data_IF_195988914375
#
_entry.id   IF_195988914375
#
_cell.length_a   1.000
_cell.length_b   1.000
_cell.length_c   1.000
_cell.angle_alpha   90.00
_cell.angle_beta   90.00
_cell.angle_gamma   90.00
#
_symmetry.space_group_name_H-M   'P 1'
#
loop_
_entity.id
_entity.type
_entity.pdbx_description
1 polymer ?
#
# COMPACT_ATOMS: atom_id res chain seq x y z
N UNK A 1 -2.26 -0.16 16.93
CA UNK A 1 -0.10 0.17 17.64
C UNK A 1 -1.43 1.56 18.20
N UNK A 2 -1.63 2.23 19.87
CA UNK A 2 -2.90 3.40 19.87
C UNK A 2 -1.68 4.63 20.00
N UNK A 3 -1.85 5.53 19.87
CA UNK A 3 -0.72 7.07 19.95
C UNK A 3 -1.80 8.04 20.40
N UNK A 4 -2.31 8.05 21.92
CA UNK A 4 -2.95 9.09 22.34
C UNK A 4 -2.07 10.87 22.17
N UNK A 5 -1.05 10.39 22.39
CA UNK A 5 0.01 11.53 22.90
C UNK A 5 0.53 12.02 20.87
N UNK A 6 0.09 11.32 20.10
CA UNK A 6 -0.11 11.71 18.92
C UNK A 6 0.87 13.26 18.39
N UNK A 7 0.12 14.18 19.04
CA UNK A 7 0.25 15.23 18.54
C UNK A 7 1.69 16.16 18.81
N UNK A 8 2.17 15.17 20.62
CA UNK A 8 3.63 15.68 21.07
C UNK A 8 4.62 14.70 20.17
N UNK A 9 4.38 13.61 19.54
CA UNK A 9 5.24 12.89 18.32
C UNK A 9 5.36 13.92 17.29
N UNK A 10 4.77 14.80 16.51
CA UNK A 10 4.80 15.31 15.49
C UNK A 10 6.45 16.00 15.64
N UNK A 11 6.98 16.96 16.56
CA UNK A 11 7.82 17.82 16.16
C UNK A 11 8.96 16.87 16.67
N UNK A 12 9.10 16.01 17.55
CA UNK A 12 10.30 14.77 17.41
C UNK A 12 10.50 14.47 15.89
N UNK A 13 9.48 13.75 15.59
CA UNK A 13 9.26 12.83 14.53
C UNK A 13 10.22 13.65 13.19
N UNK A 14 10.13 14.98 12.85
CA UNK A 14 10.12 16.07 12.20
C UNK A 14 11.33 16.41 12.49
N UNK A 15 11.96 17.17 13.42
CA UNK A 15 13.75 16.83 14.00
C UNK A 15 14.60 16.32 13.55
N UNK A 16 14.12 14.66 14.35
CA UNK A 16 14.86 13.84 13.87
C UNK A 16 15.00 13.49 12.36
N UNK A 17 14.42 13.58 11.26
CA UNK A 17 14.08 12.95 10.03
C UNK A 17 14.71 15.00 9.29
N UNK A 18 14.89 15.99 9.73
CA UNK A 18 14.95 17.14 9.61
C UNK A 18 16.93 17.35 9.65
N UNK A 19 17.13 16.61 11.13
CA UNK A 19 18.53 16.25 11.62
C UNK A 19 19.50 15.40 10.62
N UNK A 20 18.99 14.14 10.35
CA UNK A 20 19.49 12.96 9.52
C UNK A 20 18.69 12.97 7.62
N UNK A 21 18.37 14.31 7.87
CA UNK A 21 18.82 14.48 6.00
C UNK A 21 17.27 13.67 5.28
N UNK A 22 16.48 12.97 6.28
CA UNK A 22 15.36 12.02 5.54
C UNK A 22 14.48 12.81 4.91
N UNK A 23 14.22 12.50 3.77
CA UNK A 23 12.94 13.07 3.46
C UNK A 23 11.70 11.86 2.58
N UNK A 24 10.62 12.04 2.74
CA UNK A 24 9.55 11.02 3.11
C UNK A 24 8.13 11.54 3.71
N UNK A 25 6.94 10.70 3.92
CA UNK A 25 5.65 11.32 4.62
C UNK A 25 5.82 10.36 6.08
N UNK A 26 5.88 10.59 7.21
CA UNK A 26 4.91 10.23 8.82
C UNK A 26 3.97 10.72 8.56
N UNK A 27 2.60 9.64 8.88
CA UNK A 27 1.38 9.69 9.45
C UNK A 27 1.22 9.22 10.79
N UNK A 28 0.66 10.43 11.53
CA UNK A 28 0.52 10.30 12.46
C UNK A 28 -1.01 10.30 12.87
N UNK A 29 -1.77 9.10 13.17
CA UNK A 29 -2.77 9.36 14.08
C UNK A 29 -3.24 8.38 15.32
N UNK A 30 -4.51 8.75 16.46
CA UNK A 30 -4.74 8.03 17.38
C UNK A 30 -4.57 6.41 17.17
N UNK A 31 -4.91 5.71 15.76
CA UNK A 31 -5.12 4.43 15.81
C UNK A 31 -3.74 3.74 15.43
N UNK A 32 -2.44 4.60 15.31
CA UNK A 32 -1.23 4.39 14.92
C UNK A 32 -0.30 5.63 14.13
N UNK A 33 0.69 4.95 13.30
CA UNK A 33 1.66 5.81 12.30
C UNK A 33 1.93 4.34 11.38
N UNK A 34 2.10 5.66 10.54
CA UNK A 34 2.31 4.41 8.77
C UNK A 34 3.93 5.61 8.71
N UNK A 35 4.64 5.38 7.53
CA UNK A 35 5.50 6.21 7.30
C UNK A 35 6.44 5.29 5.94
N UNK A 36 6.87 6.67 5.12
CA UNK A 36 7.72 6.46 3.77
C UNK A 36 9.38 7.63 3.79
N UNK A 37 9.90 6.82 4.17
CA UNK A 37 10.96 7.65 4.66
C UNK A 37 12.40 7.17 3.69
N UNK A 38 13.18 8.28 2.75
CA UNK A 38 14.41 7.57 2.33
C UNK A 38 15.08 8.68 2.79
N UNK A 39 16.47 7.98 2.30
CA UNK A 39 17.88 8.91 2.83
C UNK A 39 18.92 7.98 2.89
N UNK A 40 20.14 8.40 3.42
CA UNK A 40 21.40 7.24 3.50
C UNK A 40 21.11 6.50 4.37
N UNK A 41 21.76 5.50 4.04
CA UNK A 41 21.76 4.04 5.10
C UNK A 41 21.96 4.04 6.72
N UNK A 42 23.05 5.28 6.70
CA UNK A 42 23.28 5.64 8.15
C UNK A 42 22.25 6.25 8.62
N UNK A 43 21.56 7.02 7.84
CA UNK A 43 20.17 8.35 8.12
C UNK A 43 19.01 7.20 8.83
N UNK A 44 18.76 6.14 7.64
CA UNK A 44 17.57 5.25 7.96
C UNK A 44 18.21 4.39 9.70
N UNK A 45 19.19 3.76 9.65
CA UNK A 45 19.44 2.92 10.60
C UNK A 45 19.62 4.18 11.68
N UNK A 46 19.94 5.27 11.83
CA UNK A 46 19.78 6.09 13.09
C UNK A 46 18.32 6.49 13.67
N UNK A 47 17.14 6.70 12.36
CA UNK A 47 16.20 7.10 12.35
C UNK A 47 15.24 5.92 13.48
N UNK A 48 15.68 4.69 12.96
CA UNK A 48 15.20 2.84 13.62
C UNK A 48 15.85 3.26 14.84
N UNK A 49 17.11 3.59 15.59
CA UNK A 49 17.22 3.75 16.57
C UNK A 49 16.28 4.59 17.35
N UNK A 50 16.20 5.70 16.62
CA UNK A 50 15.33 6.72 17.45
C UNK A 50 13.82 6.06 17.72
N UNK A 51 13.57 5.57 16.72
CA UNK A 51 11.95 5.01 16.55
C UNK A 51 11.35 3.77 17.62
N UNK A 52 12.97 2.59 18.05
CA UNK A 52 12.95 1.87 18.57
C UNK A 52 12.89 2.41 20.68
N UNK A 53 13.58 3.79 20.93
CA UNK A 53 13.65 4.51 22.21
C UNK A 53 11.49 4.66 22.73
N UNK A 54 10.73 4.25 21.49
CA UNK A 54 9.21 4.35 21.93
C UNK A 54 9.09 2.71 21.60
N UNK A 55 9.01 1.98 23.14
CA UNK A 55 8.96 0.47 23.01
C UNK A 55 7.56 0.12 22.46
N UNK A 56 6.40 0.97 22.17
CA UNK A 56 5.47 1.27 21.37
C UNK A 56 5.44 0.62 20.08
N UNK A 57 6.96 1.20 19.31
CA UNK A 57 6.94 1.58 17.72
C UNK A 57 8.27 0.53 17.22
N UNK A 58 8.51 -0.22 18.30
CA UNK A 58 10.39 -0.80 17.93
C UNK A 58 10.15 -2.06 17.41
N UNK A 59 8.72 -2.85 17.55
CA UNK A 59 8.55 -3.77 16.63
C UNK A 59 7.50 -3.62 14.92
N UNK A 60 7.77 -2.89 14.62
CA UNK A 60 6.74 -1.86 13.60
C UNK A 60 7.66 -3.34 12.13
N UNK A 61 7.01 -3.51 11.61
CA UNK A 61 7.15 -4.19 10.00
C UNK A 61 7.78 -3.33 9.17
N UNK A 62 9.45 -3.49 8.87
CA UNK A 62 9.90 -2.65 7.50
C UNK A 62 10.22 -3.62 6.49
N UNK A 63 9.68 -2.22 5.70
CA UNK A 63 10.38 -2.63 4.40
C UNK A 63 11.27 -1.88 3.63
N UNK A 64 11.94 -2.12 2.64
CA UNK A 64 13.43 -1.54 2.26
C UNK A 64 13.85 -1.66 0.84
N UNK A 65 13.38 -0.82 -0.03
CA UNK A 65 14.17 -0.86 -1.09
C UNK A 65 15.22 0.03 -1.56
N UNK A 66 15.57 -0.05 -2.27
CA UNK A 66 17.05 0.87 -2.82
C UNK A 66 16.61 1.65 -4.14
N UNK A 67 17.43 2.61 -4.44
CA UNK A 67 17.37 3.31 -5.22
C UNK A 67 18.32 4.28 -5.54
N UNK A 68 19.02 4.53 -6.79
CA UNK A 68 20.13 5.64 -6.66
C UNK A 68 19.49 7.25 -6.58
N UNK A 69 18.49 7.37 -6.69
CA UNK A 69 18.12 8.98 -6.87
C UNK A 69 17.16 8.96 -5.35
N UNK A 70 16.88 10.17 -4.86
CA UNK A 70 16.06 10.89 -3.63
C UNK A 70 14.53 10.43 -4.23
N UNK A 71 13.85 9.71 -3.68
CA UNK A 71 12.22 9.46 -4.57
C UNK A 71 11.39 10.38 -3.50
N UNK A 72 11.51 11.61 -2.87
CA UNK A 72 10.81 12.32 -1.72
C UNK A 72 11.23 13.91 -2.28
N UNK A 73 10.84 14.53 -2.11
CA UNK A 73 10.86 16.00 -2.28
C UNK A 73 11.74 16.41 -1.03
N UNK A 74 10.63 16.46 0.00
CA UNK A 74 10.83 16.84 1.61
C UNK A 74 10.15 16.33 2.84
N UNK A 75 10.57 16.20 3.39
CA UNK A 75 9.66 15.81 4.87
C UNK A 75 9.07 16.33 4.96
N UNK A 76 7.69 15.32 5.76
CA UNK A 76 6.24 15.74 5.78
C UNK A 76 5.80 14.43 6.68
N UNK A 77 5.86 15.29 8.30
CA UNK A 77 4.97 15.10 9.32
C UNK A 77 3.58 15.29 9.47
N UNK A 78 2.24 14.35 9.23
CA UNK A 78 1.38 14.82 9.18
C UNK A 78 0.36 14.09 10.16
N UNK A 79 -0.08 14.92 11.06
CA UNK A 79 -1.57 14.39 11.74
C UNK A 79 -3.05 14.04 10.82
N UNK A 80 -3.01 12.90 11.34
CA UNK A 80 -4.62 12.69 10.64
C UNK A 80 -5.14 12.14 11.48
N UNK A 81 -6.53 11.52 11.38
CA UNK A 81 -7.93 11.21 11.81
C UNK A 81 -7.48 9.22 11.31
N UNK A 82 -6.87 8.86 10.94
CA UNK A 82 -6.45 8.06 10.16
C UNK A 82 -5.23 7.82 9.55
N UNK A 83 -4.45 6.60 10.04
CA UNK A 83 -3.07 6.52 8.83
C UNK A 83 -3.62 6.09 7.87
N UNK A 84 -4.16 4.94 7.43
CA UNK A 84 -5.10 4.45 6.52
C UNK A 84 -6.69 5.12 6.35
N UNK A 85 -7.16 5.87 5.40
CA UNK A 85 -8.70 6.74 5.32
C UNK A 85 -9.50 6.00 4.53
N UNK A 86 -10.12 4.54 6.35
CA UNK A 86 -11.83 4.00 5.11
C UNK A 86 -12.71 4.55 5.65
N UNK A 87 -12.39 5.87 6.19
CA UNK A 87 -13.83 6.58 7.05
C UNK A 87 -15.14 5.98 7.92
N UNK A 88 -14.47 5.05 8.72
CA UNK A 88 -15.38 3.78 9.52
C UNK A 88 -14.57 3.65 11.02
N UNK A 89 -14.67 5.05 11.89
CA UNK A 89 -14.15 5.00 12.79
C UNK A 89 -14.02 3.57 13.96
N UNK A 90 -15.25 3.18 13.84
CA UNK A 90 -15.71 1.64 14.28
C UNK A 90 -14.74 0.75 13.80
N UNK A 91 -14.36 1.28 12.76
CA UNK A 91 -12.85 -0.38 12.67
C UNK A 91 -11.64 -0.17 13.05
N UNK A 92 -11.25 -0.88 14.01
CA UNK A 92 -9.71 -0.60 14.49
C UNK A 92 -9.03 -2.17 13.59
N UNK A 93 -7.67 -2.01 13.43
CA UNK A 93 -7.12 -3.24 13.74
C UNK A 93 -6.91 -4.34 14.77
N UNK A 94 -6.58 -2.96 15.22
CA UNK A 94 -5.83 -3.13 16.72
C UNK A 94 -6.84 -4.40 17.15
N UNK A 95 -8.05 -3.98 17.51
CA UNK A 95 -9.43 -5.14 17.84
C UNK A 95 -9.64 -6.54 17.11
N UNK A 96 -9.17 -6.70 15.97
CA UNK A 96 -9.31 -7.61 14.99
C UNK A 96 -8.64 -7.47 13.63
N UNK A 97 -8.17 -8.41 13.02
CA UNK A 97 -7.21 -8.47 11.60
C UNK A 97 -7.70 -9.85 11.15
N UNK A 98 -7.09 -10.06 9.69
CA UNK A 98 -7.40 -11.24 9.39
C UNK A 98 -6.52 -12.31 8.91
N UNK A 99 -6.63 -13.44 8.83
CA UNK A 99 -4.96 -14.11 8.91
C UNK A 99 -4.08 -13.85 7.81
N UNK A 100 -3.38 -13.86 8.65
CA UNK A 100 -1.75 -13.87 6.85
C UNK A 100 -1.78 -14.93 6.84
N UNK A 101 -1.39 -15.08 5.04
CA UNK A 101 -0.76 -15.89 4.04
C UNK A 101 0.29 -15.36 3.92
N UNK A 102 1.62 -16.34 4.07
CA UNK A 102 2.73 -15.87 3.70
C UNK A 102 2.82 -16.29 2.23
N UNK A 103 3.53 -15.54 1.20
CA UNK A 103 3.70 -15.08 0.06
C UNK A 103 3.64 -16.37 -1.19
N UNK A 104 4.68 -17.41 -0.43
CA UNK A 104 4.91 -18.73 -1.32
C UNK A 104 3.64 -19.82 -1.14
N UNK A 105 3.00 -19.60 0.28
CA UNK A 105 2.24 -20.42 -0.29
C UNK A 105 0.47 -19.94 -0.80
N UNK A 106 0.62 -18.60 -0.92
CA UNK A 106 -0.25 -17.94 -2.30
C UNK A 106 -0.03 -18.20 -3.02
N UNK A 107 1.39 -18.27 -4.05
CA UNK A 107 1.99 -18.90 -4.47
C UNK A 107 1.81 -20.27 -5.43
N UNK A 108 1.90 -20.72 -4.36
CA UNK A 108 1.69 -22.48 -4.29
C UNK A 108 0.05 -23.06 -4.68
N UNK A 109 -0.56 -22.26 -3.81
CA UNK A 109 -2.17 -22.06 -4.39
C UNK A 109 -2.55 -21.96 -5.83
N UNK A 110 -1.80 -21.04 -6.15
CA UNK A 110 -2.19 -20.12 -7.62
C UNK A 110 -1.52 -21.57 -8.28
N UNK A 111 -0.02 -21.70 -7.94
CA UNK A 111 0.20 -22.92 -9.05
C UNK A 111 -0.66 -24.06 -9.16
N UNK A 112 -1.02 -24.39 -8.46
CA UNK A 112 -1.81 -25.51 -7.89
C UNK A 112 -3.48 -25.75 -8.53
N UNK A 113 -3.82 -24.47 -9.29
CA UNK A 113 -5.09 -23.99 -9.47
C UNK A 113 -6.46 -24.15 -8.17
N UNK A 114 -5.89 -23.90 -7.24
CA UNK A 114 -6.81 -23.91 -5.95
C UNK A 114 -7.95 -22.92 -6.49
N UNK A 115 -9.72 -23.52 -6.04
CA UNK A 115 -10.49 -22.34 -5.90
C UNK A 115 -10.57 -21.19 -4.77
N UNK A 116 -9.39 -20.53 -4.70
CA UNK A 116 -9.32 -18.95 -3.97
C UNK A 116 -9.31 -17.87 -4.73
N UNK A 117 -9.84 -16.96 -3.95
CA UNK A 117 -10.18 -15.68 -4.29
C UNK A 117 -9.21 -14.71 -4.31
N UNK A 118 -9.20 -13.70 -4.91
CA UNK A 118 -7.80 -13.09 -4.82
C UNK A 118 -8.64 -11.47 -5.29
N UNK A 119 -8.38 -10.54 -3.98
CA UNK A 119 -9.25 -9.65 -4.21
C UNK A 119 -8.29 -8.29 -3.91
N UNK A 120 -8.28 -7.69 -5.03
CA UNK A 120 -7.18 -6.14 -5.13
C UNK A 120 -8.05 -5.42 -4.05
N UNK A 121 -7.63 -4.75 -3.33
CA UNK A 121 -7.96 -3.86 -2.64
C UNK A 121 -7.71 -2.58 -2.59
N UNK A 122 -6.59 -2.38 -3.73
CA UNK A 122 -6.40 -0.84 -4.09
C UNK A 122 -6.89 -0.16 -5.11
N UNK A 123 -6.87 1.19 -5.25
CA UNK A 123 -7.27 2.17 -6.15
C UNK A 123 -7.56 1.51 -7.58
N UNK A 124 -8.58 2.06 -8.49
CA UNK A 124 -8.54 1.32 -10.09
C UNK A 124 -6.76 2.22 -10.98
N UNK A 125 -6.05 3.06 -10.58
CA UNK A 125 -5.11 3.60 -10.85
C UNK A 125 -3.66 2.44 -10.55
N UNK A 126 -4.16 1.93 -9.82
CA UNK A 126 -3.24 1.18 -9.05
C UNK A 126 -2.94 -0.52 -9.71
N UNK A 127 -4.44 -0.78 -10.00
CA UNK A 127 -4.75 -1.82 -10.94
C UNK A 127 -4.47 -1.84 -12.02
N UNK A 128 -4.45 -0.66 -12.96
CA UNK A 128 -4.17 -0.31 -14.25
C UNK A 128 -3.03 -0.86 -14.70
N UNK A 129 -2.12 -0.11 -13.41
CA UNK A 129 -0.54 -1.02 -13.78
C UNK A 129 0.07 -2.09 -13.77
N UNK A 130 -0.95 -3.18 -12.89
CA UNK A 130 -0.74 -4.37 -12.30
C UNK A 130 -1.54 -4.81 -11.64
N UNK A 131 -1.67 -6.53 -11.66
CA UNK A 131 -2.26 -6.77 -10.92
C UNK A 131 -2.22 -8.44 -10.83
N UNK A 132 -2.69 -9.65 -10.00
CA UNK A 132 -2.56 -11.04 -9.83
C UNK A 132 -3.89 -11.10 -11.02
N UNK A 133 -3.24 -12.36 -12.10
CA UNK A 133 -3.81 -12.92 -13.04
C UNK A 133 -5.45 -13.20 -12.11
N UNK A 134 -6.40 -12.76 -12.88
CA UNK A 134 -7.86 -13.31 -12.65
C UNK A 134 -8.42 -12.20 -11.20
N UNK A 135 -7.49 -11.53 -11.01
CA UNK A 135 -7.50 -11.09 -9.23
C UNK A 135 -9.12 -9.88 -9.27
N UNK A 136 -10.03 -10.14 -8.31
CA UNK A 136 -11.42 -9.84 -8.65
C UNK A 136 -10.68 -7.87 -7.85
N UNK A 137 -11.30 -7.03 -9.19
CA UNK A 137 -11.29 -5.76 -9.00
C UNK A 137 -12.23 -5.11 -8.57
N UNK A 138 -12.64 -4.09 -7.64
CA UNK A 138 -13.80 -3.64 -6.83
C UNK A 138 -14.29 -2.85 -7.41
N UNK A 139 -13.20 -1.77 -8.39
CA UNK A 139 -13.61 -0.75 -9.17
C UNK A 139 -13.98 0.26 -8.43
N UNK A 140 -12.82 0.81 -7.89
CA UNK A 140 -12.74 1.73 -6.29
C UNK A 140 -11.59 2.83 -7.01
N UNK A 141 -12.12 4.02 -6.75
CA UNK A 141 -11.68 5.00 -6.90
C UNK A 141 -10.70 5.62 -5.76
N UNK A 142 -10.98 5.47 -4.36
CA UNK A 142 -11.33 5.36 -3.37
C UNK A 142 -10.99 4.22 -2.20
N UNK A 143 -10.08 4.15 -1.47
CA UNK A 143 -10.25 3.09 -0.40
C UNK A 143 -11.33 3.26 0.90
N UNK A 144 -12.21 4.48 0.53
CA UNK A 144 -13.08 4.84 1.48
C UNK A 144 -14.19 4.04 0.97
N UNK A 145 -14.95 4.07 -0.18
CA UNK A 145 -15.45 3.29 -1.03
C UNK A 145 -15.53 2.08 -1.09
N UNK A 146 -14.28 0.74 -0.87
CA UNK A 146 -14.14 -0.60 0.27
C UNK A 146 -15.64 -1.06 0.60
N UNK A 147 -16.02 -0.31 1.55
CA UNK A 147 -17.10 -0.73 2.43
C UNK A 147 -18.75 -0.56 1.60
N UNK A 148 -18.67 -0.25 1.00
CA UNK A 148 -19.68 -0.10 0.13
C UNK A 148 -19.68 -0.54 -1.02
N UNK A 149 -18.27 -1.17 -1.50
CA UNK A 149 -18.14 -2.11 -2.44
C UNK A 149 -18.26 -3.33 -2.46
N UNK A 150 -18.03 -4.06 -1.32
CA UNK A 150 -17.80 -5.76 -1.17
C UNK A 150 -19.41 -5.88 -1.00
N UNK A 151 -20.56 -5.16 -0.50
CA UNK A 151 -21.89 -5.57 -0.59
C UNK A 151 -22.16 -5.29 -2.17
N UNK A 152 -21.93 -4.92 -3.31
CA UNK A 152 -21.61 -5.36 -4.90
C UNK A 152 -21.50 -6.75 -4.93
N UNK A 153 -20.44 -7.87 -3.56
CA UNK A 153 -19.95 -9.27 -4.32
C UNK A 153 -20.92 -10.30 -4.25
N UNK A 154 -20.94 -11.24 -5.03
CA UNK A 154 -22.20 -12.03 -4.89
C UNK A 154 -21.75 -12.57 -3.64
N UNK A 155 -23.13 -13.36 -3.21
CA UNK A 155 -23.33 -13.54 -1.40
C UNK A 155 -22.56 -15.53 -1.65
N UNK A 156 -22.27 -15.91 -2.66
CA UNK A 156 -21.80 -16.99 -2.21
C UNK A 156 -20.47 -16.89 -2.26
N UNK A 157 -19.89 -15.54 -2.80
CA UNK A 157 -18.05 -15.24 -1.97
C UNK A 157 -18.55 -15.63 -0.46
N UNK A 158 -18.53 -15.42 0.33
CA UNK A 158 -18.71 -15.27 1.52
C UNK A 158 -18.87 -16.25 2.20
N UNK A 159 -18.72 -17.86 1.14
CA UNK A 159 -18.03 -18.96 1.93
C UNK A 159 -16.98 -19.09 1.27
N UNK A 160 -16.38 -18.66 0.39
CA UNK A 160 -15.02 -19.10 -0.68
C UNK A 160 -13.95 -18.90 0.36
N UNK A 161 -12.44 -19.00 0.33
CA UNK A 161 -11.50 -19.00 0.46
C UNK A 161 -10.50 -17.29 0.13
N UNK A 162 -10.78 -16.37 0.71
CA UNK A 162 -10.53 -15.13 -0.24
C UNK A 162 -9.30 -14.19 0.63
N UNK A 163 -8.44 -13.70 -0.30
CA UNK A 163 -6.93 -13.54 -0.40
C UNK A 163 -6.64 -12.32 -1.07
N UNK A 164 -6.85 -11.33 0.06
CA UNK A 164 -6.88 -10.05 0.03
C UNK A 164 -5.08 -9.81 0.00
N UNK A 165 -4.97 -8.52 -0.89
CA UNK A 165 -3.48 -7.33 -1.04
C UNK A 165 -3.79 -6.17 -1.32
N UNK A 166 -2.82 -5.76 -1.44
CA UNK A 166 -2.68 -4.43 -1.96
C UNK A 166 -0.91 -4.44 -1.65
N UNK A 167 -0.48 -2.77 -1.94
CA UNK A 167 1.19 -2.82 -2.26
C UNK A 167 1.89 -3.00 -0.97
N UNK A 168 1.27 -2.67 0.31
CA UNK A 168 2.13 -2.51 1.52
C UNK A 168 1.32 -3.28 2.65
N UNK A 169 0.10 -3.92 2.63
CA UNK A 169 -0.57 -4.99 3.26
C UNK A 169 -0.86 -3.94 4.33
N UNK A 170 -1.06 -2.88 4.55
CA UNK A 170 -1.63 -1.65 5.09
C UNK A 170 -3.41 -2.19 5.53
N UNK A 171 -3.59 -1.93 3.94
CA UNK A 171 -5.35 -1.50 3.63
C UNK A 171 -5.91 -2.86 4.16
N UNK A 172 -4.99 -4.12 4.01
CA UNK A 172 -5.63 -5.24 4.02
C UNK A 172 -6.21 -5.46 5.85
N UNK A 173 -5.49 -4.82 6.94
CA UNK A 173 -5.57 -4.97 7.76
C UNK A 173 -6.93 -3.85 8.36
N UNK A 174 -7.26 -2.88 7.55
CA UNK A 174 -8.78 -2.62 7.88
C UNK A 174 -9.50 -2.85 7.11
N UNK A 175 -9.23 -3.72 5.62
CA UNK A 175 -10.57 -4.43 4.76
C UNK A 175 -10.77 -5.96 5.32
N UNK A 176 -9.73 -6.36 6.08
CA UNK A 176 -10.39 -7.74 6.41
C UNK A 176 -11.64 -7.69 7.76
N UNK A 177 -11.30 -6.33 8.74
CA UNK A 177 -12.33 -6.20 9.50
C UNK A 177 -13.62 -6.05 9.56
N UNK A 178 -13.49 -5.12 8.29
CA UNK A 178 -15.03 -4.99 7.41
C UNK A 178 -15.80 -6.16 6.45
N UNK A 179 -14.93 -6.45 5.70
CA UNK A 179 -15.16 -8.38 5.26
C UNK A 179 -16.01 -8.87 5.96
N UNK A 180 -14.98 -9.49 7.55
CA UNK A 180 -15.51 -10.15 8.44
C UNK A 180 -16.44 -9.84 9.07
N UNK A 181 -16.76 -8.29 9.43
CA UNK A 181 -18.22 -7.61 9.79
C UNK A 181 -19.71 -7.79 8.61
N UNK A 182 -19.09 -7.82 7.20
CA UNK A 182 -19.79 -8.44 6.57
C UNK A 182 -20.39 -9.75 6.37
N UNK A 183 -19.61 -10.16 6.78
CA UNK A 183 -20.19 -11.87 6.84
C UNK A 183 -19.26 -12.64 6.14
N UNK A 184 -18.14 -12.25 5.74
CA UNK A 184 -17.53 -12.87 4.92
C UNK A 184 -16.41 -14.07 6.04
N UNK A 185 -16.18 -15.00 5.19
CA UNK A 185 -15.90 -16.22 7.30
C UNK A 185 -14.62 -16.74 6.55
N UNK A 186 -14.20 -16.54 5.85
CA UNK A 186 -12.27 -17.46 5.58
C UNK A 186 -11.58 -16.32 4.51
N UNK A 187 -11.45 -15.06 5.33
CA UNK A 187 -10.66 -14.04 5.02
C UNK A 187 -9.42 -14.27 5.12
N UNK A 188 -8.37 -14.13 4.15
CA UNK A 188 -6.74 -13.66 4.54
C UNK A 188 -6.10 -13.01 3.89
N UNK A 189 -5.07 -12.77 4.66
CA UNK A 189 -4.45 -11.01 3.61
C UNK A 189 -3.28 -11.62 3.61
N UNK A 190 -2.65 -11.07 2.03
CA UNK A 190 -1.09 -11.56 1.81
C UNK A 190 -0.02 -10.74 2.46
N UNK A 191 0.60 -11.71 2.98
CA UNK A 191 1.60 -11.02 4.34
C UNK A 191 2.71 -10.15 3.04
N UNK A 192 3.04 -8.68 3.64
CA UNK A 192 3.86 -7.90 3.05
C UNK A 192 3.38 -7.63 1.53
N UNK A 193 1.81 -8.34 1.38
CA UNK A 193 1.12 -7.45 0.12
C UNK A 193 1.76 -7.82 -1.03
N UNK A 194 2.14 -6.80 -2.10
CA UNK A 194 2.38 -6.90 -3.46
C UNK A 194 4.24 -7.02 -3.09
N UNK A 195 4.81 -6.21 -2.42
CA UNK A 195 6.33 -5.66 -2.30
C UNK A 195 6.81 -7.29 -1.63
N UNK A 196 5.97 -7.41 -0.48
CA UNK A 196 6.69 -9.17 -0.05
C UNK A 196 6.70 -10.24 -0.97
N UNK A 197 5.58 -10.42 -1.54
CA UNK A 197 5.15 -11.08 -3.07
C UNK A 197 6.57 -10.57 -3.78
N UNK A 198 6.74 -9.97 -4.44
CA UNK A 198 7.99 -9.56 -5.26
C UNK A 198 9.08 -10.42 -4.55
N UNK A 199 9.38 -9.89 -3.37
CA UNK A 199 10.58 -10.73 -2.75
C UNK A 199 11.00 -11.84 -2.32
N UNK A 200 9.85 -12.62 -2.02
CA UNK A 200 9.85 -13.77 -1.79
C UNK A 200 9.63 -14.70 -2.93
N UNK A 201 8.59 -14.72 -4.39
CA UNK A 201 7.96 -15.46 -5.36
C UNK A 201 8.35 -14.55 -6.95
N UNK A 202 8.80 -13.61 -6.67
CA UNK A 202 9.11 -12.44 -7.86
C UNK A 202 8.11 -12.55 -8.67
N UNK A 203 7.68 -12.43 -9.86
CA UNK A 203 6.33 -11.90 -10.71
C UNK A 203 5.71 -13.37 -10.83
N UNK A 204 5.45 -14.19 -10.77
CA UNK A 204 4.97 -15.51 -10.87
C UNK A 204 3.36 -15.12 -10.77
N UNK A 205 2.51 -15.06 -11.63
CA UNK A 205 0.65 -14.77 -11.57
C UNK A 205 0.33 -13.58 -11.24
N UNK A 206 1.59 -12.21 -11.72
CA UNK A 206 1.17 -11.38 -11.48
C UNK A 206 1.44 -10.38 -12.71
N UNK A 207 0.68 -9.89 -13.33
CA UNK A 207 0.86 -8.82 -14.78
C UNK A 207 1.30 -7.77 -14.82
N UNK A 208 1.98 -7.11 -15.21
CA UNK A 208 2.70 -5.31 -15.12
C UNK A 208 3.77 -5.34 -13.94
N UNK A 209 3.58 -4.17 -13.49
CA UNK A 209 4.08 -3.38 -12.43
C UNK A 209 3.22 -2.99 -11.11
N UNK A 210 4.16 -3.13 -10.22
CA UNK A 210 2.96 -2.39 -8.53
C UNK A 210 2.98 -0.94 -8.46
N UNK A 211 2.49 -0.47 -8.55
CA UNK A 211 2.33 1.19 -8.18
C UNK A 211 2.95 1.25 -6.88
N UNK A 212 3.74 2.43 -6.72
CA UNK A 212 4.49 3.10 -5.45
C UNK A 212 3.86 4.43 -5.22
N UNK A 213 3.53 4.75 -4.10
CA UNK A 213 3.53 6.23 -3.19
C UNK A 213 4.81 7.28 -3.58
N UNK A 214 5.39 7.05 -4.00
CA UNK A 214 6.54 8.33 -4.17
C UNK A 214 7.05 8.27 -5.54
N UNK A 215 8.26 9.06 -6.10
CA UNK A 215 8.23 9.41 -7.22
C UNK A 215 8.79 7.98 -8.68
N UNK A 216 8.91 7.33 -7.76
CA UNK A 216 8.98 6.14 -9.04
C UNK A 216 8.28 5.32 -9.72
N UNK A 217 6.80 6.23 -9.03
CA UNK A 217 5.51 5.53 -9.76
C UNK A 217 5.24 3.92 -9.55
N UNK A 218 5.96 3.06 -10.20
CA UNK A 218 5.86 1.96 -10.08
C UNK A 218 7.23 0.74 -9.78
N UNK A 219 7.47 -0.24 -9.01
CA UNK A 219 8.45 -0.72 -9.28
C UNK A 219 7.79 -2.28 -10.02
N UNK A 220 8.93 -2.92 -11.22
CA UNK A 220 9.00 -4.34 -11.15
C UNK A 220 8.56 -5.81 -10.54
N UNK A 221 8.38 -6.90 -10.86
CA UNK A 221 8.30 -7.82 -9.94
C UNK A 221 9.79 -7.91 -9.34
N UNK A 222 10.81 -7.62 -9.82
CA UNK A 222 12.21 -7.62 -9.30
C UNK A 222 11.99 -6.61 -8.39
N UNK A 223 11.44 -5.53 -7.87
CA UNK A 223 11.73 -4.34 -7.25
C UNK A 223 12.24 -3.11 -8.24
N UNK A 224 12.39 -3.45 -9.22
CA UNK A 224 13.66 -2.56 -9.56
C UNK A 224 12.10 -1.46 -10.25
N UNK A 225 13.03 0.25 -9.68
CA UNK A 225 12.17 1.61 -10.65
C UNK A 225 11.75 1.31 -12.10
N UNK A 226 10.84 1.60 -12.58
CA UNK A 226 9.98 1.49 -14.05
C UNK A 226 9.84 2.52 -14.51
N UNK A 227 9.58 2.56 -16.17
CA UNK A 227 9.86 3.96 -16.67
C UNK A 227 8.13 4.53 -16.74
N UNK A 228 7.47 4.44 -15.90
CA UNK A 228 6.03 4.73 -15.33
C UNK A 228 6.05 6.15 -15.01
N UNK A 229 5.29 7.26 -15.03
CA UNK A 229 5.36 8.28 -14.83
C UNK A 229 3.88 8.85 -14.31
N UNK A 230 4.07 10.36 -13.54
CA UNK A 230 2.75 10.96 -12.64
C UNK A 230 2.20 12.03 -13.93
N UNK A 231 1.63 12.08 -14.21
CA UNK A 231 0.89 12.97 -15.77
C UNK A 231 0.87 14.26 -14.44
N UNK A 232 1.33 15.49 -15.33
CA UNK A 232 1.33 16.65 -14.05
C UNK A 232 -0.03 17.53 -14.04
N UNK A 233 -1.15 17.34 -14.67
CA UNK A 233 -2.19 17.80 -14.15
C UNK A 233 -2.88 16.89 -13.17
N UNK A 234 -3.57 15.80 -13.90
CA UNK A 234 -4.37 14.81 -12.94
C UNK A 234 -3.98 13.58 -12.13
N UNK A 235 -2.11 13.59 -12.09
CA UNK A 235 -1.30 12.57 -10.96
C UNK A 235 -1.70 11.20 -11.29
N UNK A 236 -2.92 11.26 -12.65
CA UNK A 236 -2.78 9.67 -12.75
C UNK A 236 -1.19 8.98 -13.30
N UNK A 237 -0.64 7.58 -12.68
CA UNK A 237 -0.01 6.54 -13.34
C UNK A 237 -0.12 6.64 -14.37
N UNK A 238 0.90 7.06 -15.90
CA UNK A 238 0.77 7.02 -16.98
C UNK A 238 2.08 5.96 -17.63
N UNK A 239 1.86 4.50 -18.10
CA UNK A 239 2.84 3.57 -18.97
C UNK A 239 3.05 4.01 -20.20
N UNK A 240 3.64 3.49 -20.80
CA UNK A 240 4.72 3.82 -22.07
C UNK A 240 3.34 4.21 -23.47
N UNK A 241 2.43 3.26 -23.73
CA UNK A 241 1.18 3.84 -24.67
C UNK A 241 0.18 5.08 -24.05
N UNK A 242 0.29 5.86 -22.98
CA UNK A 242 -0.47 6.66 -22.75
C UNK A 242 0.98 8.13 -22.68
N UNK A 243 2.05 7.78 -22.61
CA UNK A 243 3.16 8.89 -22.85
C UNK A 243 3.67 8.64 -23.93
N UNK A 244 3.17 7.74 -24.99
CA UNK A 244 3.19 8.21 -26.45
C UNK A 244 1.86 8.78 -27.20
N UNK A 245 0.96 8.47 -26.79
CA UNK A 245 -0.53 9.61 -27.04
C UNK A 245 -0.71 10.43 -27.35
N UNK A 246 -1.27 11.03 -28.42
CA UNK A 246 -1.36 12.50 -28.90
C UNK A 246 -1.71 13.44 -27.85
N UNK A 247 -2.92 12.90 -27.10
CA UNK A 247 -3.17 13.54 -25.96
C UNK A 247 -2.64 13.79 -25.14
N UNK A 248 -1.37 13.29 -24.76
CA UNK A 248 -0.01 13.56 -24.00
C UNK A 248 0.88 14.59 -24.41
N UNK A 249 0.64 15.91 -23.51
CA UNK A 249 1.38 17.25 -23.81
C UNK A 249 2.09 17.31 -22.64
N UNK A 250 3.59 17.34 -22.25
CA UNK A 250 4.10 17.66 -21.37
C UNK A 250 3.94 18.47 -20.12
N UNK A 251 3.44 18.58 -19.40
CA UNK A 251 2.81 19.60 -18.20
C UNK A 251 2.13 20.12 -17.95
N UNK A 252 1.11 19.45 -19.18
CA UNK A 252 -0.09 19.98 -19.29
C UNK A 252 -1.30 19.22 -19.67
N UNK A 253 -1.11 17.64 -20.33
CA UNK A 253 -2.32 17.22 -20.01
C UNK A 253 -1.73 15.51 -20.54
N UNK A 254 -2.87 14.69 -20.51
CA UNK A 254 -2.54 12.94 -20.47
C UNK A 254 -3.39 12.45 -21.03
N UNK A 255 -4.27 11.27 -21.72
CA UNK A 255 -5.25 10.79 -22.09
C UNK A 255 -6.45 10.41 -21.17
N UNK A 256 -6.10 10.88 -19.50
CA UNK A 256 -7.28 10.50 -19.27
C UNK A 256 -7.84 12.26 -18.43
N UNK A 257 -7.21 13.01 -19.15
CA UNK A 257 -7.53 14.47 -18.50
C UNK A 257 -7.42 15.38 -19.92
N UNK A 258 -6.93 15.44 -21.12
CA UNK A 258 -7.10 15.66 -22.32
C UNK A 258 -8.73 16.28 -22.53
#
# INVERSE_FOLDING_TARGET
ITLPDRDELRQPFRDICETLGLAGTILLSHEGINFFLAGSRKGIDSYLEFLAQDQRLADIPLKVSYSDTQPFRRMLVRLKTEIISLGRPEISPADFTGEEIAPQHLKAKLDADEDVVVLDTRNEYEIRIGTFEDAVDLNISSFRDFPDAINNLPEEMKEKEIIMFCTGGIRCEKASAVMLNAGFVNVKQLKGGVLGYFEECGGDHWDGDCFVFDRRVALNPQLEETDHELCFACREPLGQEELNSEDYVIGQSCPHCA
#
